data_IF_194753900743
#
_entry.id   IF_194753900743
#
_cell.length_a   1.000
_cell.length_b   1.000
_cell.length_c   1.000
_cell.angle_alpha   90.00
_cell.angle_beta   90.00
_cell.angle_gamma   90.00
#
_symmetry.space_group_name_H-M   'P 1'
#
loop_
_entity.id
_entity.type
_entity.pdbx_description
1 polymer ?
#
# COMPACT_ATOMS: atom_id res chain seq x y z
N UNK A 1 -4.16 8.47 -26.81
CA UNK A 1 -5.40 8.22 -26.65
C UNK A 1 -5.68 8.26 -24.95
N UNK A 2 -7.34 8.32 -24.61
CA UNK A 2 -7.62 8.05 -23.61
C UNK A 2 -7.44 6.37 -22.99
N UNK A 3 -6.89 6.04 -21.67
CA UNK A 3 -6.90 5.10 -21.30
C UNK A 3 -8.47 4.64 -20.70
N UNK A 4 -9.28 3.70 -21.08
CA UNK A 4 -10.36 3.57 -20.16
C UNK A 4 -10.11 2.98 -18.87
N UNK A 5 -10.49 2.60 -17.41
CA UNK A 5 -10.36 2.14 -16.37
C UNK A 5 -11.29 2.21 -15.37
N UNK A 6 -11.28 1.82 -14.41
CA UNK A 6 -12.24 1.26 -13.59
C UNK A 6 -11.90 2.39 -11.86
N UNK A 7 -12.27 2.27 -11.38
CA UNK A 7 -11.79 2.88 -9.87
C UNK A 7 -11.91 2.21 -8.80
N UNK A 8 -11.39 2.02 -7.83
CA UNK A 8 -11.23 1.12 -6.91
C UNK A 8 -10.86 2.11 -5.55
N UNK A 9 -10.89 1.76 -4.05
CA UNK A 9 -10.59 2.58 -3.69
C UNK A 9 -10.04 1.59 -2.11
N UNK A 10 -9.09 2.62 -1.43
CA UNK A 10 -8.55 1.29 -0.13
C UNK A 10 -8.58 2.47 0.90
N UNK A 11 -8.63 1.98 2.03
CA UNK A 11 -7.96 2.76 3.21
C UNK A 11 -6.78 1.99 3.66
N UNK A 12 -5.70 3.35 4.38
CA UNK A 12 -4.30 2.73 4.98
C UNK A 12 -4.80 3.62 6.28
N UNK A 13 -3.81 2.99 6.81
CA UNK A 13 -3.23 3.60 8.22
C UNK A 13 -2.53 5.37 7.89
N UNK A 14 -1.32 4.93 6.98
CA UNK A 14 -0.55 6.11 6.89
C UNK A 14 0.21 5.60 5.01
N UNK A 15 -0.10 6.67 4.50
CA UNK A 15 0.46 6.60 3.12
C UNK A 15 1.42 7.11 3.23
N UNK A 16 2.42 7.77 3.90
CA UNK A 16 3.44 8.81 3.94
C UNK A 16 4.05 9.24 2.67
N UNK A 17 4.43 9.55 1.86
CA UNK A 17 4.42 10.62 1.00
C UNK A 17 3.57 9.90 -0.64
N UNK A 18 3.02 9.18 -0.66
CA UNK A 18 2.19 9.00 -1.66
C UNK A 18 1.49 9.93 -2.13
N UNK A 19 1.48 10.22 -3.33
CA UNK A 19 0.97 11.50 -3.66
C UNK A 19 -0.23 11.18 -5.16
N UNK A 20 -1.20 12.18 -5.52
CA UNK A 20 -1.54 11.59 -6.68
C UNK A 20 -0.71 11.31 -8.05
N UNK A 21 -1.29 10.33 -8.89
CA UNK A 21 -1.03 9.78 -9.92
C UNK A 21 0.78 8.83 -9.88
N UNK A 22 0.68 8.46 -8.43
CA UNK A 22 1.48 7.56 -8.09
C UNK A 22 1.14 6.20 -8.77
N UNK A 23 2.05 5.29 -9.35
CA UNK A 23 1.64 4.13 -10.21
C UNK A 23 0.86 3.05 -9.41
N UNK A 24 0.59 2.12 -9.93
CA UNK A 24 0.00 1.16 -9.14
C UNK A 24 0.79 0.12 -10.13
N UNK A 25 1.46 -0.81 -9.52
CA UNK A 25 2.10 -1.93 -9.85
C UNK A 25 1.72 -3.68 -9.62
N UNK A 26 1.92 -3.86 -10.54
CA UNK A 26 2.27 -5.80 -10.60
C UNK A 26 3.42 -6.47 -10.68
N UNK A 27 4.08 -6.52 -10.03
CA UNK A 27 5.30 -7.27 -10.36
C UNK A 27 6.51 -6.75 -10.87
N UNK A 28 6.20 -4.88 -10.38
CA UNK A 28 6.90 -3.85 -11.09
C UNK A 28 6.29 -3.27 -12.28
N UNK A 29 4.93 -3.79 -13.12
CA UNK A 29 4.75 -3.22 -14.73
C UNK A 29 3.18 -2.33 -13.57
N UNK A 30 3.17 -1.04 -14.42
CA UNK A 30 2.34 -0.02 -14.25
C UNK A 30 0.98 -0.57 -14.57
N UNK A 31 -0.14 -1.07 -13.83
CA UNK A 31 -1.41 -1.28 -14.27
C UNK A 31 -2.69 -0.24 -13.81
N UNK A 32 -2.02 0.60 -13.08
CA UNK A 32 -3.04 1.86 -12.59
C UNK A 32 -2.25 3.27 -12.01
N UNK A 33 -2.68 4.28 -11.49
CA UNK A 33 -2.62 5.30 -10.66
C UNK A 33 -3.25 5.65 -9.57
N UNK A 34 -3.00 6.51 -8.75
CA UNK A 34 -3.61 6.90 -7.72
C UNK A 34 -4.47 7.95 -8.11
N UNK A 35 -5.79 8.18 -8.65
CA UNK A 35 -6.57 9.39 -8.94
C UNK A 35 -7.10 10.25 -8.08
N UNK A 36 -6.94 9.96 -7.10
CA UNK A 36 -7.03 10.61 -5.43
C UNK A 36 -6.89 10.26 -3.71
N UNK A 37 -6.60 11.42 -3.11
CA UNK A 37 -6.55 10.94 -1.66
C UNK A 37 -7.16 12.12 -0.83
N UNK A 38 -7.73 11.09 -0.03
CA UNK A 38 -8.76 12.31 0.98
C UNK A 38 -9.01 11.16 2.26
N UNK A 39 -9.27 12.11 2.98
CA UNK A 39 -9.86 11.17 4.59
C UNK A 39 -10.81 10.85 4.82
N UNK A 40 -10.89 9.46 5.14
CA UNK A 40 -12.56 9.18 6.07
C UNK A 40 -13.21 10.33 6.57
N UNK A 41 -13.97 10.38 6.29
CA UNK A 41 -14.71 11.62 7.35
C UNK A 41 -15.18 10.99 8.73
N UNK A 42 -15.37 9.65 8.84
CA UNK A 42 -15.63 8.92 10.28
C UNK A 42 -14.16 8.49 10.65
N UNK A 43 -13.45 7.74 10.56
CA UNK A 43 -12.35 7.21 10.89
C UNK A 43 -11.38 8.21 10.41
N UNK A 44 -10.87 9.28 9.77
CA UNK A 44 -9.99 9.89 9.28
C UNK A 44 -8.88 9.16 9.02
N UNK A 45 -8.86 8.02 8.57
CA UNK A 45 -7.84 7.37 8.14
C UNK A 45 -7.96 7.69 6.49
N UNK A 46 -6.51 8.03 5.87
CA UNK A 46 -6.37 7.88 4.12
C UNK A 46 -7.41 7.09 3.34
N UNK A 47 -8.22 7.65 2.50
CA UNK A 47 -8.72 6.92 1.47
C UNK A 47 -8.22 6.86 0.49
N UNK A 48 -7.66 6.11 -0.30
CA UNK A 48 -7.07 6.52 -1.58
C UNK A 48 -7.78 5.80 -2.91
N UNK A 49 -8.24 6.74 -4.16
CA UNK A 49 -8.87 6.41 -5.00
C UNK A 49 -7.79 5.86 -6.06
N UNK A 50 -7.79 4.54 -6.45
CA UNK A 50 -7.16 4.56 -7.46
C UNK A 50 -7.61 4.00 -9.10
N UNK A 51 -7.21 4.72 -9.84
CA UNK A 51 -7.51 4.20 -11.58
C UNK A 51 -7.29 2.64 -11.82
N UNK A 52 -7.73 1.70 -12.14
CA UNK A 52 -6.96 0.49 -13.08
C UNK A 52 -6.94 0.09 -14.17
N UNK A 53 -6.35 0.50 -15.19
CA UNK A 53 -6.35 -0.06 -16.53
C UNK A 53 -7.54 -1.19 -16.84
N UNK A 54 -8.83 -0.70 -17.47
CA UNK A 54 -9.41 -1.70 -17.97
C UNK A 54 -9.68 -3.20 -18.11
N UNK A 55 -8.10 -3.08 -18.98
CA UNK A 55 -8.27 -4.42 -19.09
C UNK A 55 -6.97 -5.36 -18.51
N UNK A 56 -6.90 -4.82 -17.20
CA UNK A 56 -6.58 -5.11 -15.95
C UNK A 56 -8.31 -5.70 -14.85
N UNK A 57 -8.76 -6.35 -15.75
CA UNK A 57 -9.95 -6.86 -14.96
C UNK A 57 -10.34 -7.97 -14.47
N UNK A 58 -9.25 -8.83 -14.23
CA UNK A 58 -9.82 -10.29 -13.36
C UNK A 58 -8.40 -9.80 -12.05
N UNK A 59 -8.54 -9.18 -11.51
CA UNK A 59 -7.75 -9.25 -9.95
C UNK A 59 -8.99 -9.32 -9.12
N UNK A 60 -8.46 -10.22 -8.28
CA UNK A 60 -9.69 -10.36 -7.39
C UNK A 60 -9.83 -9.75 -6.20
N UNK A 61 -10.94 -9.04 -5.43
CA UNK A 61 -10.87 -8.48 -4.47
C UNK A 61 -10.38 -8.77 -3.54
N UNK A 62 -9.55 -10.06 -3.05
CA UNK A 62 -8.78 -10.16 -1.77
C UNK A 62 -7.20 -10.14 -1.93
N UNK A 63 -7.28 -9.50 -3.80
CA UNK A 63 -5.76 -8.94 -3.08
C UNK A 63 -5.19 -8.02 -2.39
N UNK A 64 -3.87 -7.79 -2.26
CA UNK A 64 -3.25 -6.77 -1.06
C UNK A 64 -3.03 -6.20 -2.12
N UNK A 65 -2.55 -4.18 -1.13
CA UNK A 65 -1.80 -3.52 -1.49
C UNK A 65 -0.68 -2.85 -0.50
N UNK A 66 0.25 -2.29 -1.27
CA UNK A 66 1.15 -2.41 -0.14
C UNK A 66 1.77 -0.97 -0.67
N UNK A 67 1.76 0.11 0.05
CA UNK A 67 2.65 1.31 -0.40
C UNK A 67 4.57 1.20 -0.35
N UNK A 68 5.15 1.23 -1.60
CA UNK A 68 6.44 0.88 -1.27
C UNK A 68 7.40 2.12 -1.91
N UNK A 69 8.18 1.86 -1.23
CA UNK A 69 9.24 3.18 -2.14
C UNK A 69 10.53 2.84 -3.07
N UNK A 70 10.59 3.54 -4.05
CA UNK A 70 11.44 3.41 -5.33
C UNK A 70 12.59 3.39 -5.04
N UNK A 71 13.51 2.34 -4.27
CA UNK A 71 14.98 2.83 -4.19
C UNK A 71 14.76 3.16 -2.51
N UNK A 72 16.04 3.69 -2.11
CA UNK A 72 15.67 4.14 -0.67
C UNK A 72 15.11 5.62 -0.54
N UNK A 73 14.91 6.45 -1.58
CA UNK A 73 14.28 8.08 -1.40
C UNK A 73 14.40 8.08 -2.44
N UNK A 74 13.61 7.29 -3.24
CA UNK A 74 12.49 7.79 -4.26
C UNK A 74 10.99 7.58 -4.07
N UNK A 75 10.42 8.07 -5.38
CA UNK A 75 8.92 8.18 -5.07
C UNK A 75 8.43 6.50 -4.38
N UNK A 76 7.02 7.45 -3.92
CA UNK A 76 6.46 6.14 -3.11
C UNK A 76 5.27 5.69 -4.37
N UNK A 77 5.31 4.25 -4.15
CA UNK A 77 3.97 3.91 -5.30
C UNK A 77 3.43 2.62 -4.73
N UNK A 78 2.47 2.08 -5.29
CA UNK A 78 1.66 0.94 -4.75
C UNK A 78 1.74 -0.17 -5.37
N UNK A 79 2.08 -1.17 -4.40
CA UNK A 79 1.92 -2.83 -5.24
C UNK A 79 1.12 -3.16 -4.79
N UNK A 80 0.31 -4.12 -5.85
CA UNK A 80 -0.75 -4.93 -5.53
C UNK A 80 0.04 -6.25 -6.00
N UNK A 81 -0.54 -6.95 -5.15
CA UNK A 81 -0.43 -8.80 -4.63
C UNK A 81 -1.91 -9.10 -4.88
N UNK A 82 -1.45 -10.00 -5.73
CA UNK A 82 -2.75 -10.81 -6.09
C UNK A 82 -3.09 -11.62 -4.96
N UNK A 83 -5.03 -12.07 -4.98
CA UNK A 83 -5.47 -12.52 -4.33
C UNK A 83 -5.07 -14.14 -5.23
N UNK A 84 -6.11 -15.15 -4.13
CA UNK A 84 -6.15 -15.90 -4.89
C UNK A 84 -7.61 -16.39 -5.80
N UNK A 85 -7.82 -16.19 -6.92
CA UNK A 85 -9.16 -17.12 -7.48
C UNK A 85 -9.38 -17.95 -6.66
N UNK A 86 -10.83 -17.82 -5.98
CA UNK A 86 -10.90 -19.22 -4.82
C UNK A 86 -12.47 -19.37 -5.24
N UNK A 87 -13.02 -18.77 -6.47
CA UNK A 87 -13.88 -19.14 -7.41
C UNK A 87 -15.61 -18.56 -6.34
N UNK A 88 -15.03 -17.94 -5.80
CA UNK A 88 -16.26 -17.17 -4.79
C UNK A 88 -15.80 -15.53 -4.26
N UNK A 89 -15.00 -15.39 -4.55
CA UNK A 89 -14.46 -13.83 -4.44
C UNK A 89 -15.11 -13.12 -5.50
N UNK A 90 -15.25 -12.54 -5.76
CA UNK A 90 -15.47 -11.35 -6.90
C UNK A 90 -14.05 -10.61 -7.32
N UNK A 91 -14.58 -10.24 -8.69
CA UNK A 91 -13.30 -9.11 -9.30
C UNK A 91 -13.16 -7.97 -8.89
N UNK A 92 -12.37 -6.98 -8.84
CA UNK A 92 -12.54 -5.70 -8.83
C UNK A 92 -12.85 -5.52 -9.87
N UNK A 93 -14.08 -3.99 -9.62
CA UNK A 93 -14.85 -3.37 -10.59
C UNK A 93 -14.89 -2.22 -10.31
N UNK A 94 -15.94 -1.14 -11.19
CA UNK A 94 -15.86 0.10 -10.61
C UNK A 94 -16.46 -0.02 -9.33
N UNK A 95 -15.99 1.30 -7.85
CA UNK A 95 -16.65 1.14 -6.97
C UNK A 95 -15.74 -0.01 -5.96
N UNK A 96 -15.39 -0.79 -6.50
CA UNK A 96 -14.56 -2.32 -5.79
C UNK A 96 -14.04 -1.25 -4.18
N UNK A 97 -13.72 -2.32 -2.87
CA UNK A 97 -12.94 -1.73 -2.02
C UNK A 97 -12.06 -3.16 -2.08
N UNK A 98 -10.65 -2.44 -1.97
CA UNK A 98 -9.60 -3.32 -1.16
C UNK A 98 -9.43 -3.26 0.27
N UNK A 99 -9.87 -4.51 0.84
CA UNK A 99 -9.79 -4.22 2.11
C UNK A 99 -8.41 -4.65 2.54
N UNK A 100 -7.45 -5.49 1.95
CA UNK A 100 -6.02 -5.78 2.60
C UNK A 100 -4.88 -4.73 2.04
N UNK A 101 -4.78 -4.02 2.88
CA UNK A 101 -3.62 -2.61 3.01
C UNK A 101 -2.22 -2.68 3.50
N UNK A 102 -1.40 -2.46 3.44
CA UNK A 102 -0.27 -2.18 4.48
C UNK A 102 0.02 -0.77 4.02
N UNK A 103 0.48 -0.54 5.37
CA UNK A 103 1.05 1.08 5.17
C UNK A 103 2.16 1.64 4.71
N UNK A 104 2.56 2.76 4.48
CA UNK A 104 3.74 2.83 4.50
C UNK A 104 5.13 2.78 5.18
N UNK A 105 6.10 2.63 5.05
CA UNK A 105 6.89 2.53 5.99
C UNK A 105 7.64 3.79 5.72
N UNK A 106 7.51 4.75 7.12
CA UNK A 106 8.62 6.01 7.45
C UNK A 106 9.95 5.67 7.70
N UNK A 107 10.88 6.40 6.64
CA UNK A 107 12.40 6.30 6.73
C UNK A 107 12.47 6.71 7.82
N UNK A 108 11.38 7.92 8.61
CA UNK A 108 12.25 8.46 9.99
C UNK A 108 11.84 7.17 11.27
N UNK A 109 11.07 6.23 11.00
CA UNK A 109 10.45 5.18 11.83
C UNK A 109 11.77 4.08 11.44
N UNK A 110 11.86 3.84 10.73
CA UNK A 110 13.34 2.51 10.18
C UNK A 110 14.66 3.39 11.10
N UNK A 111 14.68 4.59 10.73
CA UNK A 111 15.94 4.88 11.63
C UNK A 111 15.62 4.85 12.98
N UNK A 112 14.38 5.33 13.52
CA UNK A 112 14.08 5.21 14.78
C UNK A 112 14.72 3.68 15.65
N UNK A 113 14.21 2.44 14.55
CA UNK A 113 13.86 1.40 14.92
C UNK A 113 15.53 0.82 14.99
N UNK A 114 16.44 1.24 14.10
CA UNK A 114 17.89 1.28 14.02
C UNK A 114 18.50 1.32 14.88
N UNK A 115 18.56 2.89 15.51
CA UNK A 115 19.16 3.23 16.39
C UNK A 115 19.08 3.11 18.10
N UNK A 116 17.40 2.97 18.13
CA UNK A 116 17.20 2.79 19.33
C UNK A 116 16.57 1.07 19.65
N UNK A 117 16.96 0.21 18.84
CA UNK A 117 16.74 -1.02 18.74
C UNK A 117 15.49 -1.45 18.81
N UNK A 118 14.94 -2.60 19.89
CA UNK A 118 13.74 -3.22 19.97
C UNK A 118 13.67 -3.16 21.63
N UNK A 119 13.48 -1.98 22.07
CA UNK A 119 13.22 -1.24 23.58
C UNK A 119 11.68 -1.62 23.45
N UNK A 120 10.59 -1.69 22.81
CA UNK A 120 9.38 -1.85 22.84
C UNK A 120 9.56 -3.66 22.80
N UNK A 121 10.61 -4.36 22.30
CA UNK A 121 10.16 -5.69 22.02
C UNK A 121 10.48 -6.64 23.30
N UNK A 122 11.49 -5.71 23.74
CA UNK A 122 12.16 -6.31 24.83
C UNK A 122 11.75 -6.68 25.64
N UNK A 123 11.46 -5.82 25.52
CA UNK A 123 11.31 -6.14 27.10
C UNK A 123 12.61 -7.21 26.92
N UNK A 124 12.87 -7.24 26.97
CA UNK A 124 13.73 -8.61 27.10
C UNK A 124 15.03 -8.23 26.87
N UNK A 125 14.87 -8.10 26.30
CA UNK A 125 16.19 -7.81 25.74
C UNK A 125 17.12 -7.56 25.72
N UNK A 126 17.67 -7.69 26.37
CA UNK A 126 18.48 -7.53 25.89
C UNK A 126 18.81 -7.44 25.75
N UNK A 127 18.91 -7.72 25.10
CA UNK A 127 19.76 -7.82 25.03
C UNK A 127 20.65 -7.55 24.76
N UNK A 128 20.43 -7.09 23.99
CA UNK A 128 20.95 -6.69 23.32
C UNK A 128 21.37 -6.30 23.23
N UNK A 129 21.65 -6.60 23.10
CA UNK A 129 21.79 -5.99 22.40
C UNK A 129 22.74 -5.55 21.85
N UNK A 130 22.71 -5.34 22.03
CA UNK A 130 23.17 -6.05 21.29
C UNK A 130 23.72 -5.34 20.82
N UNK A 131 24.08 -5.56 20.66
CA UNK A 131 24.44 -5.09 20.43
C UNK A 131 25.20 -5.01 19.59
N UNK A 132 24.93 -4.92 19.85
CA UNK A 132 25.76 -4.38 19.23
C UNK A 132 26.36 -4.36 19.66
N UNK A 133 26.48 -4.31 19.29
CA UNK A 133 27.11 -3.73 19.60
C UNK A 133 27.36 -3.99 19.65
#
# INVERSE_FOLDING_TARGET
>A
GETKSYTVTATFDNIGGLKVRAPLKVGGVVIGRVSGITLDEKSYLPKVSIAINQEYNEIPENSSLSIKTSGLLGEQYIALTMGFDDGESAMLKEGSQIQDTKSAMVLEDLIGQFLYGDKKSDGNSEKTEPTVQ
#
